data_IF_320407405490
#
_entry.id   IF_320407405490
#
_cell.length_a   1.000
_cell.length_b   1.000
_cell.length_c   1.000
_cell.angle_alpha   90.00
_cell.angle_beta   90.00
_cell.angle_gamma   90.00
#
_symmetry.space_group_name_H-M   'P 1'
#
loop_
_entity.id
_entity.type
_entity.pdbx_description
1 polymer ?
#
# COMPACT_ATOMS: atom_id res chain seq x y z
N UNK A 1 2.16 -11.71 12.10
CA UNK A 1 3.15 -10.75 12.97
C UNK A 1 3.63 -9.86 12.37
N UNK A 2 4.12 -10.08 11.66
CA UNK A 2 4.53 -8.75 10.83
C UNK A 2 3.57 -7.75 9.73
N UNK A 3 2.88 -7.90 8.98
CA UNK A 3 1.47 -7.41 8.48
C UNK A 3 1.21 -6.51 9.64
N UNK A 4 0.85 -7.10 10.30
CA UNK A 4 -0.19 -6.65 11.75
C UNK A 4 0.16 -5.35 12.26
N UNK A 5 2.15 -5.98 12.86
CA UNK A 5 2.83 -4.95 13.36
C UNK A 5 2.60 -3.65 12.74
N UNK A 6 2.99 -3.61 11.08
CA UNK A 6 3.32 -3.01 10.52
C UNK A 6 2.23 -1.53 10.03
N UNK A 7 0.93 -2.35 10.44
CA UNK A 7 -0.49 -1.66 10.08
C UNK A 7 -0.70 -0.44 11.07
N UNK A 8 -0.78 -1.58 12.52
CA UNK A 8 -0.22 -0.92 13.69
C UNK A 8 0.32 0.30 13.96
N UNK A 9 1.07 0.22 13.28
CA UNK A 9 2.53 1.46 13.56
C UNK A 9 1.78 2.21 12.19
N UNK A 10 1.61 2.09 11.25
CA UNK A 10 1.11 3.57 10.64
C UNK A 10 -0.42 3.82 10.92
N UNK A 11 -1.28 3.11 11.72
CA UNK A 11 -2.42 3.70 12.25
C UNK A 11 -1.92 5.06 13.72
N UNK A 12 -1.05 4.48 13.95
CA UNK A 12 -0.41 5.11 15.15
C UNK A 12 0.14 6.28 14.95
N UNK A 13 1.13 6.83 13.55
CA UNK A 13 1.72 7.42 12.54
C UNK A 13 0.72 8.73 12.33
N UNK A 14 -0.24 7.81 11.91
CA UNK A 14 -1.41 8.69 10.67
C UNK A 14 -2.80 9.69 12.13
N UNK A 15 -2.55 9.02 13.24
CA UNK A 15 -2.59 9.37 14.52
C UNK A 15 -2.41 11.08 15.35
N UNK A 16 -1.70 10.39 15.27
CA UNK A 16 -0.37 11.60 15.56
C UNK A 16 -0.18 12.44 14.48
N UNK A 17 -0.16 12.36 12.92
CA UNK A 17 -0.36 13.36 12.09
C UNK A 17 -1.78 13.92 11.90
N UNK A 18 -2.61 13.36 12.91
CA UNK A 18 -3.89 14.26 12.51
C UNK A 18 -4.91 13.75 11.83
N UNK A 19 -4.52 12.50 11.07
CA UNK A 19 -5.07 12.01 9.96
C UNK A 19 -6.77 11.57 10.37
N UNK A 20 -8.35 12.10 9.94
CA UNK A 20 -9.34 11.20 10.09
C UNK A 20 -9.27 10.07 9.88
N UNK A 21 -10.37 9.18 10.47
CA UNK A 21 -11.02 8.22 10.53
C UNK A 21 -10.52 7.26 9.11
N UNK A 22 -10.96 8.04 8.00
CA UNK A 22 -11.46 7.28 6.64
C UNK A 22 -9.93 7.56 5.93
N UNK A 23 -8.90 8.94 6.31
CA UNK A 23 -7.38 8.03 5.92
C UNK A 23 -6.73 7.37 6.27
N UNK A 24 -7.27 6.33 7.26
CA UNK A 24 -6.40 5.17 8.09
C UNK A 24 -6.63 4.00 7.42
N UNK A 25 -5.38 4.07 6.91
CA UNK A 25 -5.01 2.54 6.12
C UNK A 25 -5.97 1.18 6.97
N UNK A 26 -7.22 0.65 6.26
CA UNK A 26 -7.59 -0.55 6.86
C UNK A 26 -7.04 -1.99 6.80
N UNK A 27 -6.62 -1.82 5.54
CA UNK A 27 -5.56 -3.52 5.21
C UNK A 27 -3.99 -2.94 4.68
N UNK A 28 -2.92 -3.84 4.61
CA UNK A 28 -1.88 -3.48 3.88
C UNK A 28 -1.98 -4.67 2.76
N UNK A 29 -1.31 -4.90 2.00
CA UNK A 29 -0.09 -5.60 1.07
C UNK A 29 0.83 -5.54 1.24
N UNK A 30 1.72 -6.42 1.54
CA UNK A 30 3.27 -6.72 1.60
C UNK A 30 3.75 -7.69 0.48
N UNK A 31 4.38 -6.63 -0.88
CA UNK A 31 5.17 -7.09 -1.83
C UNK A 31 6.88 -7.18 -1.34
N UNK A 32 7.49 -8.40 -2.09
CA UNK A 32 8.61 -8.57 -1.35
C UNK A 32 10.29 -8.04 -2.36
N UNK A 33 9.28 -7.64 -3.58
CA UNK A 33 10.36 -6.93 -4.54
C UNK A 33 10.07 -5.85 -4.37
N UNK A 34 11.26 -4.69 -4.42
CA UNK A 34 11.21 -3.31 -4.55
C UNK A 34 10.67 -2.69 -6.10
N UNK A 35 10.05 -1.77 -5.96
CA UNK A 35 9.72 -1.20 -6.97
C UNK A 35 10.32 -0.74 -7.88
N UNK A 36 11.25 -0.73 -9.02
CA UNK A 36 11.71 -0.47 -9.73
C UNK A 36 11.68 0.43 -11.14
N UNK A 37 12.61 1.50 -11.46
CA UNK A 37 12.13 1.55 -13.07
C UNK A 37 12.42 0.37 -13.89
N UNK A 38 13.40 -0.86 -13.38
CA UNK A 38 13.34 -2.13 -14.59
C UNK A 38 11.99 -2.90 -14.58
N UNK A 39 11.46 -3.34 -13.46
CA UNK A 39 10.05 -4.01 -13.28
C UNK A 39 8.86 -2.68 -13.44
N UNK A 40 9.31 -1.63 -14.69
CA UNK A 40 8.01 -0.59 -14.75
C UNK A 40 7.52 -0.23 -14.19
N UNK A 41 7.68 -0.43 -12.50
CA UNK A 41 6.40 0.35 -11.44
C UNK A 41 7.25 1.94 -11.34
N UNK A 42 7.95 2.57 -11.58
CA UNK A 42 8.91 3.76 -11.17
C UNK A 42 9.26 4.68 -12.65
N UNK A 43 8.71 5.73 -12.40
CA UNK A 43 9.11 6.24 -13.66
C UNK A 43 11.03 6.37 -13.75
N UNK A 44 12.01 7.31 -14.46
CA UNK A 44 13.05 7.40 -14.12
C UNK A 44 13.34 7.93 -13.31
N UNK A 45 12.70 8.79 -12.69
CA UNK A 45 12.82 9.83 -11.88
C UNK A 45 12.36 9.08 -10.45
N UNK A 46 12.21 8.22 -10.19
CA UNK A 46 11.88 7.25 -8.72
C UNK A 46 10.51 7.43 -8.14
N UNK A 47 9.59 7.93 -8.93
CA UNK A 47 8.18 7.76 -8.59
C UNK A 47 7.71 6.92 -9.23
N UNK A 48 6.42 6.45 -8.72
CA UNK A 48 5.60 5.35 -8.84
C UNK A 48 4.57 6.03 -9.93
N UNK A 49 4.50 4.90 -11.19
CA UNK A 49 4.02 5.09 -12.16
C UNK A 49 2.47 4.46 -12.16
N UNK A 50 2.12 5.10 -11.21
CA UNK A 50 0.22 5.15 -10.49
C UNK A 50 -0.69 3.84 -11.21
N UNK A 51 -0.79 3.99 -13.18
CA UNK A 51 -1.85 2.99 -13.61
C UNK A 51 -0.67 1.86 -13.94
N UNK A 52 0.51 1.61 -14.02
CA UNK A 52 0.88 0.33 -13.87
C UNK A 52 1.15 -0.37 -12.55
N UNK A 53 1.41 0.64 -11.36
CA UNK A 53 1.03 -0.51 -10.55
C UNK A 53 -0.58 -0.50 -9.79
N UNK A 54 -1.46 0.20 -10.45
CA UNK A 54 -2.97 -0.65 -10.37
C UNK A 54 -3.01 -1.76 -10.84
N UNK A 55 -2.86 -1.65 -11.98
CA UNK A 55 -2.93 -2.77 -12.88
C UNK A 55 -1.95 -4.10 -12.41
N UNK A 56 -1.12 -3.71 -11.74
CA UNK A 56 0.33 -4.40 -11.24
C UNK A 56 -0.66 -5.84 -10.12
N UNK A 57 -0.93 -4.34 -8.99
CA UNK A 57 -1.70 -4.79 -7.80
C UNK A 57 -3.25 -4.80 -8.11
N UNK A 58 -3.69 -5.01 -8.74
CA UNK A 58 -5.08 -4.57 -9.22
C UNK A 58 -5.87 -6.28 -7.88
N UNK A 59 -5.44 -7.05 -8.35
CA UNK A 59 -5.98 -9.09 -7.67
C UNK A 59 -5.72 -8.68 -6.28
N UNK A 60 -4.48 -8.07 -5.35
CA UNK A 60 -4.43 -8.05 -4.19
C UNK A 60 -5.04 -6.32 -3.60
N UNK A 61 -5.41 -6.07 -4.17
CA UNK A 61 -6.76 -4.77 -3.73
C UNK A 61 -7.87 -5.05 -4.01
N UNK A 62 -8.71 -5.65 -4.70
CA UNK A 62 -9.95 -6.39 -5.24
C UNK A 62 -10.15 -7.30 -3.66
N UNK A 63 -8.68 -8.57 -3.33
CA UNK A 63 -8.50 -9.48 -2.43
C UNK A 63 -8.94 -8.70 -1.19
N UNK A 64 -8.34 -7.70 -1.17
CA UNK A 64 -8.42 -6.70 0.65
C UNK A 64 -9.86 -6.06 0.83
N UNK A 65 -10.32 -6.04 -0.14
CA UNK A 65 -11.81 -5.56 -0.43
C UNK A 65 -12.61 -6.14 0.34
N UNK A 66 -12.51 -7.31 -0.64
CA UNK A 66 -13.62 -8.56 -0.46
C UNK A 66 -13.09 -8.97 1.18
N UNK A 67 -12.07 -9.56 1.48
CA UNK A 67 -11.92 -9.34 2.84
C UNK A 67 -11.98 -8.45 4.19
N UNK A 68 -12.19 -7.18 3.70
CA UNK A 68 -12.92 -5.75 4.38
C UNK A 68 -14.59 -6.13 4.43
N UNK A 69 -15.04 -6.41 3.57
CA UNK A 69 -16.61 -6.21 3.21
C UNK A 69 -16.94 -7.65 4.40
#
# INVERSE_FOLDING_TARGET
IVKKSILDDLSRLGKLAGLKSFELLKDIYLHSDVLSVDNGLLTPTLKTKRPECRKYFLSQIENMYRSLA
#
